data_IF_750684761023
#
_entry.id   IF_750684761023
#
_cell.length_a   1.000
_cell.length_b   1.000
_cell.length_c   1.000
_cell.angle_alpha   90.00
_cell.angle_beta   90.00
_cell.angle_gamma   90.00
#
_symmetry.space_group_name_H-M   'P 1'
#
loop_
_entity.id
_entity.type
_entity.pdbx_description
1 polymer ?
#
# COMPACT_ATOMS: atom_id res chain seq x y z
N UNK A 1 5.65 17.41 -32.03
CA UNK A 1 7.10 18.28 -31.26
C UNK A 1 6.63 17.90 -30.21
N UNK A 2 8.12 18.41 -29.67
CA UNK A 2 8.51 18.43 -28.29
C UNK A 2 8.42 18.97 -27.19
N UNK A 3 7.29 19.13 -26.26
CA UNK A 3 7.22 20.50 -25.21
C UNK A 3 7.87 19.99 -24.21
N UNK A 4 8.64 20.75 -23.38
CA UNK A 4 9.11 20.56 -22.30
C UNK A 4 8.80 21.45 -21.23
N UNK A 5 8.31 20.57 -19.91
CA UNK A 5 7.81 20.82 -18.63
C UNK A 5 9.39 21.06 -17.41
N UNK A 6 8.93 22.28 -16.59
CA UNK A 6 10.37 22.42 -15.70
C UNK A 6 9.02 22.33 -14.47
N UNK A 7 9.66 21.36 -13.57
CA UNK A 7 8.97 21.25 -12.09
C UNK A 7 10.32 21.39 -11.34
N UNK A 8 10.11 22.01 -10.10
CA UNK A 8 10.90 22.35 -8.88
C UNK A 8 10.50 21.36 -7.65
N UNK A 9 11.32 20.37 -7.20
CA UNK A 9 11.28 19.70 -6.32
C UNK A 9 12.26 19.50 -5.58
N UNK A 10 11.97 19.23 -3.86
CA UNK A 10 13.16 19.19 -3.17
C UNK A 10 14.20 18.25 -3.32
N UNK A 11 15.63 18.18 -3.25
CA UNK A 11 16.66 17.41 -3.75
C UNK A 11 16.34 16.16 -2.77
N UNK A 12 15.79 15.63 -1.42
CA UNK A 12 15.75 14.81 -0.64
C UNK A 12 14.21 13.72 -1.66
N UNK A 13 12.83 14.51 -1.93
CA UNK A 13 12.31 13.98 -3.01
C UNK A 13 12.48 12.95 -4.38
N UNK A 14 13.48 14.38 -4.84
CA UNK A 14 14.29 14.17 -6.26
C UNK A 14 15.36 12.65 -5.95
N UNK A 15 16.01 12.89 -4.89
CA UNK A 15 17.08 11.49 -4.91
C UNK A 15 16.56 10.40 -4.62
N UNK A 16 15.22 10.19 -3.53
CA UNK A 16 14.56 9.02 -3.32
C UNK A 16 13.51 8.25 -4.70
N UNK A 17 13.11 9.79 -5.77
CA UNK A 17 12.33 9.37 -6.64
C UNK A 17 13.56 8.31 -7.93
N UNK A 18 14.59 9.43 -7.88
CA UNK A 18 15.57 8.66 -9.06
C UNK A 18 15.74 7.07 -8.55
N UNK A 19 15.85 6.86 -7.22
CA UNK A 19 16.42 5.55 -6.87
C UNK A 19 15.07 4.72 -6.90
N UNK A 20 14.60 5.01 -6.54
CA UNK A 20 12.77 4.00 -7.16
C UNK A 20 12.99 4.17 -7.81
N UNK A 21 13.07 4.62 -9.42
CA UNK A 21 12.33 4.42 -10.75
C UNK A 21 13.74 3.26 -11.54
N UNK A 22 14.50 4.00 -10.93
CA UNK A 22 15.91 2.85 -11.56
C UNK A 22 15.57 1.63 -10.77
N UNK A 23 15.38 1.52 -9.68
CA UNK A 23 15.53 0.16 -9.03
C UNK A 23 14.16 -0.95 -9.69
N UNK A 24 12.88 0.22 -10.59
CA UNK A 24 11.98 -0.59 -10.84
C UNK A 24 12.18 -0.55 -12.38
N UNK A 25 13.24 -0.12 -12.98
CA UNK A 25 14.12 -0.38 -14.39
C UNK A 25 13.80 0.99 -15.08
N UNK A 26 12.89 2.02 -14.75
CA UNK A 26 13.03 3.12 -15.75
C UNK A 26 13.46 4.65 -14.97
N UNK A 27 13.59 5.75 -16.00
CA UNK A 27 14.12 7.08 -15.69
C UNK A 27 13.23 7.72 -14.92
N UNK A 28 13.43 8.48 -14.04
CA UNK A 28 11.91 9.84 -13.51
C UNK A 28 11.44 10.47 -14.74
N UNK A 29 12.16 10.49 -16.05
CA UNK A 29 11.44 11.55 -17.05
C UNK A 29 10.14 10.19 -17.67
N UNK A 30 10.75 9.31 -17.80
CA UNK A 30 9.97 8.29 -18.55
C UNK A 30 8.94 7.67 -17.41
N UNK A 31 9.24 7.61 -16.24
CA UNK A 31 7.93 7.58 -15.06
C UNK A 31 6.99 9.03 -15.25
N UNK A 32 7.62 10.35 -15.28
CA UNK A 32 6.63 11.37 -15.21
C UNK A 32 5.07 11.40 -16.72
N UNK A 33 6.05 10.96 -17.66
CA UNK A 33 5.64 10.87 -19.16
C UNK A 33 4.58 9.25 -19.09
N UNK A 34 4.62 8.76 -18.29
CA UNK A 34 3.62 7.64 -17.73
C UNK A 34 2.48 8.01 -16.87
N UNK A 35 2.85 8.76 -16.15
CA UNK A 35 2.17 9.17 -15.45
C UNK A 35 1.06 10.25 -16.15
N UNK A 36 1.97 10.89 -16.69
CA UNK A 36 0.50 12.12 -17.79
C UNK A 36 -0.20 11.73 -19.03
N UNK A 37 0.41 10.34 -19.39
CA UNK A 37 -0.12 10.04 -20.67
C UNK A 37 -0.84 8.78 -20.24
N UNK A 38 -1.28 8.45 -18.05
CA UNK A 38 -2.40 8.06 -17.97
C UNK A 38 -3.20 8.87 -17.23
N UNK A 39 -3.25 9.89 -16.87
CA UNK A 39 -3.62 10.84 -15.93
C UNK A 39 -5.18 11.47 -17.17
N UNK A 40 -4.41 11.86 -18.73
CA UNK A 40 -4.90 12.06 -19.78
C UNK A 40 -6.04 10.81 -20.31
N UNK A 41 -5.21 9.91 -20.27
CA UNK A 41 -6.45 8.29 -20.77
C UNK A 41 -7.71 8.02 -19.49
N UNK A 42 -7.50 8.10 -18.36
CA UNK A 42 -8.59 8.55 -17.33
C UNK A 42 -9.35 9.87 -17.52
N UNK A 43 -9.09 10.41 -17.82
CA UNK A 43 -9.71 12.03 -17.75
C UNK A 43 -9.77 12.43 -16.02
N UNK A 44 -8.42 12.17 -15.23
CA UNK A 44 -8.35 12.58 -14.07
C UNK A 44 -6.98 11.73 -13.61
N UNK A 45 -6.83 12.13 -12.17
CA UNK A 45 -5.73 11.06 -11.77
C UNK A 45 -5.25 9.38 -11.97
N UNK A 46 -4.26 9.72 -12.41
CA UNK A 46 -3.66 7.96 -12.61
C UNK A 46 -3.99 6.94 -11.74
N UNK A 47 -4.45 6.69 -10.71
CA UNK A 47 -4.80 6.91 -9.84
C UNK A 47 -5.88 6.65 -8.82
N UNK A 48 -6.55 6.20 -7.83
CA UNK A 48 -7.76 6.77 -6.78
C UNK A 48 -7.03 7.17 -5.92
N UNK A 49 -7.93 8.53 -5.92
CA UNK A 49 -7.71 9.52 -4.46
C UNK A 49 -8.43 9.03 -3.31
N UNK A 50 -7.56 7.91 -2.52
CA UNK A 50 -8.11 7.54 -1.21
C UNK A 50 -7.43 8.84 0.07
N UNK A 51 -7.97 9.15 0.74
CA UNK A 51 -7.50 9.75 2.20
C UNK A 51 -6.81 8.31 2.51
N UNK A 52 -5.36 8.67 3.15
CA UNK A 52 -4.96 7.67 4.18
C UNK A 52 -4.97 7.91 5.26
N UNK A 53 -6.59 7.39 5.90
CA UNK A 53 -6.80 6.86 7.11
C UNK A 53 -6.03 5.57 7.43
N UNK A 54 -4.61 6.15 8.19
CA UNK A 54 -4.19 5.29 9.34
C UNK A 54 -4.45 5.08 10.48
N UNK A 55 -5.85 4.89 10.85
CA UNK A 55 -6.50 4.84 12.23
C UNK A 55 -6.69 3.67 12.12
N UNK A 56 -5.93 2.72 13.18
CA UNK A 56 -5.61 1.11 13.29
C UNK A 56 -6.94 0.64 14.12
N UNK A 57 -7.84 1.44 14.60
CA UNK A 57 -8.87 1.63 15.29
C UNK A 57 -10.19 2.12 14.62
N UNK A 58 -9.91 2.46 13.09
CA UNK A 58 -11.17 2.51 11.78
C UNK A 58 -11.69 1.15 12.36
N UNK A 59 -13.27 1.44 12.35
CA UNK A 59 -14.32 0.33 11.79
C UNK A 59 -14.56 -0.38 10.61
N UNK A 60 -13.94 -1.54 10.44
CA UNK A 60 -14.15 -1.99 9.85
C UNK A 60 -15.63 -2.34 8.83
N UNK A 61 -15.94 -2.26 7.50
CA UNK A 61 -16.90 -2.12 7.07
C UNK A 61 -17.50 -3.82 6.99
N UNK A 62 -18.44 -3.89 6.89
CA UNK A 62 -19.48 -4.91 7.03
C UNK A 62 -18.93 -6.14 5.93
N UNK A 63 -18.72 -5.76 5.10
CA UNK A 63 -17.69 -6.32 3.69
C UNK A 63 -16.60 -7.12 4.12
N UNK A 64 -16.18 -6.42 4.49
CA UNK A 64 -14.25 -6.59 4.65
C UNK A 64 -14.34 -7.37 5.85
N UNK A 65 -15.15 -7.61 6.97
CA UNK A 65 -15.26 -8.39 8.06
C UNK A 65 -15.33 -9.49 7.61
N UNK A 66 -16.68 -9.88 6.97
CA UNK A 66 -17.41 -11.11 6.41
C UNK A 66 -16.05 -11.79 5.57
N UNK A 67 -15.24 -11.20 4.52
CA UNK A 67 -13.97 -11.35 3.93
C UNK A 67 -13.08 -11.96 5.27
N UNK A 68 -12.56 -11.47 5.95
CA UNK A 68 -11.94 -11.79 6.79
C UNK A 68 -12.28 -13.15 8.03
N UNK A 69 -13.77 -13.19 8.22
CA UNK A 69 -14.57 -14.29 8.89
C UNK A 69 -14.37 -15.60 7.57
N UNK A 70 -14.78 -14.93 6.60
CA UNK A 70 -14.65 -16.07 5.89
C UNK A 70 -12.89 -16.99 5.58
N UNK A 71 -12.07 -16.14 4.88
CA UNK A 71 -10.65 -16.36 5.16
C UNK A 71 -9.84 -17.34 6.59
N UNK A 72 -10.45 -16.63 7.76
CA UNK A 72 -10.62 -17.79 9.04
C UNK A 72 -10.54 -18.77 8.97
N UNK A 73 -12.23 -19.33 8.33
CA UNK A 73 -13.29 -20.31 8.57
C UNK A 73 -12.00 -21.45 7.86
N UNK A 74 -11.89 -20.41 6.22
CA UNK A 74 -10.88 -21.67 5.38
C UNK A 74 -9.88 -21.93 6.03
N UNK A 75 -8.68 -21.04 7.00
CA UNK A 75 -7.33 -21.31 7.20
C UNK A 75 -7.82 -22.15 8.59
N UNK A 76 -8.97 -22.51 9.17
CA UNK A 76 -8.71 -23.22 10.43
C UNK A 76 -9.34 -24.68 10.15
N UNK A 77 -9.98 -24.59 8.93
CA UNK A 77 -9.97 -26.14 7.94
C UNK A 77 -9.25 -26.50 7.52
N UNK A 78 -7.75 -26.20 7.18
CA UNK A 78 -6.35 -26.57 6.76
C UNK A 78 -5.66 -26.50 8.13
N UNK A 79 -6.06 -26.19 9.25
CA UNK A 79 -5.26 -27.09 10.40
C UNK A 79 -4.86 -25.50 11.00
N UNK A 80 -4.82 -24.34 10.29
CA UNK A 80 -4.08 -23.01 10.76
C UNK A 80 -4.60 -22.45 11.82
N UNK A 81 -4.28 -22.82 13.00
CA UNK A 81 -5.29 -22.15 13.97
C UNK A 81 -4.10 -22.66 15.45
N UNK A 82 -4.57 -21.96 16.37
CA UNK A 82 -3.42 -21.72 17.51
C UNK A 82 -4.13 -21.89 18.44
N UNK A 83 -4.26 -22.56 19.94
CA UNK A 83 -4.48 -22.99 20.96
C UNK A 83 -4.75 -21.24 21.78
N UNK A 84 -5.48 -21.04 22.39
CA UNK A 84 -5.49 -19.24 23.23
C UNK A 84 -4.24 -19.48 24.20
N UNK A 85 -4.24 -20.74 24.89
CA UNK A 85 -3.00 -20.75 26.12
C UNK A 85 -1.78 -20.52 25.17
N UNK A 86 -1.71 -21.18 24.27
CA UNK A 86 -0.31 -20.98 23.41
C UNK A 86 0.07 -19.40 23.05
N UNK A 87 -1.17 -18.77 22.38
CA UNK A 87 -1.13 -17.05 22.23
C UNK A 87 -1.08 -16.69 23.40
N UNK A 88 -1.68 -16.82 24.65
CA UNK A 88 -1.35 -15.80 25.75
C UNK A 88 -0.46 -15.92 26.47
N UNK A 89 0.75 -16.70 25.89
CA UNK A 89 1.95 -17.42 26.03
C UNK A 89 3.16 -16.34 25.95
N UNK A 90 2.69 -16.56 24.30
CA UNK A 90 3.58 -15.91 23.30
C UNK A 90 3.48 -14.11 23.47
N UNK A 91 2.27 -13.74 24.34
CA UNK A 91 1.80 -12.50 24.10
C UNK A 91 2.76 -11.91 25.46
N UNK A 92 2.43 -12.80 26.65
CA UNK A 92 2.82 -12.34 27.74
C UNK A 92 4.58 -12.26 27.68
N UNK A 93 5.07 -13.31 26.60
CA UNK A 93 6.48 -13.21 26.33
C UNK A 93 7.35 -11.61 25.35
N UNK A 94 6.30 -11.75 24.71
CA UNK A 94 6.69 -10.63 23.49
C UNK A 94 6.74 -9.23 24.13
N UNK A 95 5.68 -9.02 25.26
CA UNK A 95 5.31 -7.72 25.44
C UNK A 95 5.38 -7.45 27.17
N UNK A 96 5.77 -8.60 27.85
CA UNK A 96 6.33 -8.43 28.84
C UNK A 96 5.14 -8.40 30.23
N UNK A 97 3.94 -8.74 29.86
CA UNK A 97 2.42 -8.50 30.65
C UNK A 97 2.10 -10.22 31.80
#
# INVERSE_FOLDING_TARGET
MASTIQVRVDDELKSKSDQLFKDLGTDTTSAIRMFLTQAVANNGFPFEIKRVEHNPYAAMSEEMMLEKLEKSRVSASKGNYRYADAVIADMREKYGI
#
